data_IF_710125641194
#
_entry.id   IF_710125641194
#
_cell.length_a   1.000
_cell.length_b   1.000
_cell.length_c   1.000
_cell.angle_alpha   90.00
_cell.angle_beta   90.00
_cell.angle_gamma   90.00
#
_symmetry.space_group_name_H-M   'P 1'
#
loop_
_entity.id
_entity.type
_entity.pdbx_description
1 polymer ?
#
# COMPACT_ATOMS: atom_id res chain seq x y z
N UNK A 1 25.40 -10.58 7.53
CA UNK A 1 24.74 -10.25 6.15
C UNK A 1 23.46 -8.99 6.59
N UNK A 2 23.13 -8.52 5.73
CA UNK A 2 21.66 -7.42 5.93
C UNK A 2 20.35 -8.17 5.88
N UNK A 3 19.41 -8.61 6.37
CA UNK A 3 18.15 -9.44 5.99
C UNK A 3 17.47 -8.49 5.25
N UNK A 4 16.79 -8.94 4.32
CA UNK A 4 16.03 -8.56 3.38
C UNK A 4 14.68 -8.15 4.31
N UNK A 5 14.36 -6.59 3.14
CA UNK A 5 12.44 -6.28 4.11
C UNK A 5 11.56 -7.46 3.91
N UNK A 6 11.95 -7.37 2.03
CA UNK A 6 10.78 -8.58 1.57
C UNK A 6 11.44 -9.21 0.73
N UNK A 7 11.21 -10.68 1.17
CA UNK A 7 11.92 -11.60 0.04
C UNK A 7 9.90 -12.74 -0.42
N UNK A 8 10.68 -12.81 -1.83
CA UNK A 8 9.61 -13.50 -2.46
C UNK A 8 10.35 -15.01 -2.88
N UNK A 9 10.06 -16.14 -2.67
CA UNK A 9 10.35 -17.36 -3.19
C UNK A 9 9.27 -18.34 -3.70
N UNK A 10 10.04 -18.05 -5.47
CA UNK A 10 8.78 -19.06 -5.81
C UNK A 10 7.32 -18.87 -6.34
N UNK A 11 7.11 -17.46 -6.34
CA UNK A 11 5.70 -17.26 -6.26
C UNK A 11 4.90 -17.14 -7.62
N UNK A 12 3.78 -18.09 -7.86
CA UNK A 12 3.19 -18.27 -9.40
C UNK A 12 1.97 -17.79 -8.53
N UNK A 13 0.81 -17.63 -9.93
CA UNK A 13 -0.33 -17.02 -9.57
C UNK A 13 -0.89 -17.53 -11.68
N UNK A 14 -1.89 -18.23 -11.33
CA UNK A 14 -2.97 -18.45 -12.54
C UNK A 14 -3.91 -18.07 -12.47
N UNK A 15 -4.68 -17.88 -13.46
CA UNK A 15 -6.57 -17.11 -13.88
C UNK A 15 -6.66 -18.26 -15.65
N UNK A 16 -7.46 -19.82 -14.44
CA UNK A 16 -7.82 -20.35 -15.75
C UNK A 16 -6.29 -20.60 -16.20
N UNK A 17 -6.83 -20.47 -17.71
CA UNK A 17 -5.21 -20.82 -18.74
C UNK A 17 -3.97 -20.06 -18.89
N UNK A 18 -4.43 -19.17 -18.45
CA UNK A 18 -2.91 -18.08 -17.99
C UNK A 18 -2.12 -17.91 -16.60
N UNK A 19 -0.90 -18.17 -16.92
CA UNK A 19 -0.28 -18.11 -16.03
C UNK A 19 0.44 -16.48 -16.05
N UNK A 20 0.35 -16.00 -14.65
CA UNK A 20 0.15 -14.54 -14.43
C UNK A 20 1.32 -14.42 -13.94
N UNK A 21 2.03 -15.13 -13.00
CA UNK A 21 3.20 -15.26 -12.31
C UNK A 21 4.02 -16.25 -12.33
N UNK A 22 4.87 -17.12 -13.09
CA UNK A 22 5.52 -18.10 -12.92
C UNK A 22 6.66 -18.44 -12.16
N UNK A 23 6.81 -18.59 -10.81
CA UNK A 23 8.37 -19.02 -9.98
C UNK A 23 8.85 -17.39 -9.94
N UNK A 24 8.04 -16.83 -9.34
CA UNK A 24 8.76 -15.30 -9.00
C UNK A 24 9.60 -15.49 -7.74
N UNK A 25 10.75 -15.18 -7.82
CA UNK A 25 11.87 -14.72 -7.11
C UNK A 25 12.26 -13.44 -6.65
N UNK A 26 12.10 -12.15 -5.88
CA UNK A 26 12.68 -11.26 -5.67
C UNK A 26 13.28 -11.31 -4.04
N UNK A 27 14.33 -10.15 -3.74
CA UNK A 27 14.81 -9.66 -2.54
C UNK A 27 15.05 -8.42 -2.51
N UNK A 28 13.96 -7.85 -1.72
CA UNK A 28 14.25 -6.58 -1.29
C UNK A 28 14.63 -5.74 -0.13
N UNK A 29 15.82 -5.06 -0.70
CA UNK A 29 16.96 -4.79 0.38
C UNK A 29 16.16 -3.44 1.53
N UNK A 30 16.61 -3.44 3.03
CA UNK A 30 16.43 -2.40 3.63
C UNK A 30 16.82 -1.16 2.86
N UNK A 31 16.30 -0.09 2.44
CA UNK A 31 16.90 1.22 2.53
C UNK A 31 16.68 1.24 0.71
N UNK A 32 16.44 0.37 0.13
CA UNK A 32 16.48 0.02 -1.08
C UNK A 32 15.10 0.61 -1.93
N UNK A 33 15.12 1.06 -3.23
CA UNK A 33 14.31 1.40 -4.12
C UNK A 33 14.21 0.58 -5.49
N UNK A 34 13.43 -0.62 -5.63
CA UNK A 34 13.46 -1.48 -6.37
C UNK A 34 11.98 -1.39 -7.83
N UNK A 35 12.54 -1.19 -8.75
CA UNK A 35 11.68 -1.18 -9.72
C UNK A 35 11.51 -2.62 -10.55
N UNK A 36 9.47 -2.80 -10.69
CA UNK A 36 9.11 -3.68 -11.38
C UNK A 36 8.97 -3.10 -12.92
N UNK A 37 9.59 -3.93 -13.78
CA UNK A 37 9.28 -3.03 -15.43
C UNK A 37 9.20 -4.28 -16.36
N UNK A 38 7.93 -4.07 -17.05
CA UNK A 38 7.86 -4.98 -18.20
C UNK A 38 6.58 -4.76 -18.75
N UNK A 39 6.00 -5.23 -19.82
CA UNK A 39 4.79 -4.95 -20.80
C UNK A 39 3.47 -5.08 -19.81
N UNK A 40 2.53 -4.53 -20.48
CA UNK A 40 1.07 -4.76 -20.26
C UNK A 40 0.67 -6.35 -20.14
N UNK A 41 0.39 -7.08 -19.09
CA UNK A 41 0.01 -8.87 -19.00
C UNK A 41 1.13 -8.85 -18.38
N UNK A 42 2.48 -8.70 -18.37
CA UNK A 42 3.65 -9.43 -17.50
C UNK A 42 3.37 -9.53 -16.34
N UNK A 43 2.51 -9.99 -15.46
CA UNK A 43 1.84 -10.07 -14.09
C UNK A 43 2.02 -9.31 -13.01
N UNK A 44 2.83 -8.15 -13.19
CA UNK A 44 3.36 -6.81 -12.62
C UNK A 44 2.21 -6.39 -11.14
N UNK A 45 1.25 -6.09 -11.63
CA UNK A 45 -0.14 -5.63 -11.12
C UNK A 45 -0.87 -6.80 -10.07
N UNK A 46 -0.64 -8.18 -11.10
CA UNK A 46 -0.58 -9.38 -10.33
C UNK A 46 0.09 -9.71 -8.79
N UNK A 47 1.53 -9.81 -9.07
CA UNK A 47 2.63 -9.84 -8.21
C UNK A 47 1.93 -8.64 -6.85
N UNK A 48 1.72 -7.47 -7.44
CA UNK A 48 1.49 -6.42 -6.29
C UNK A 48 0.04 -6.72 -5.53
N UNK A 49 -1.08 -7.17 -6.39
CA UNK A 49 -2.18 -7.74 -5.80
C UNK A 49 -1.88 -9.02 -4.52
N UNK A 50 -0.80 -9.53 -5.02
CA UNK A 50 -0.51 -11.25 -4.07
C UNK A 50 -0.02 -10.37 -2.85
N UNK A 51 0.97 -9.23 -2.62
CA UNK A 51 1.86 -8.32 -1.88
C UNK A 51 0.83 -7.71 -0.51
N UNK A 52 -0.33 -7.40 -1.20
CA UNK A 52 -1.30 -6.77 -1.09
C UNK A 52 -2.93 -7.75 -0.01
N UNK A 53 -2.51 -8.73 -0.42
CA UNK A 53 -4.16 -9.45 -0.20
C UNK A 53 -5.46 -9.54 -0.91
N UNK A 54 -4.75 -9.15 -2.04
CA UNK A 54 -5.84 -9.02 -3.09
C UNK A 54 -6.22 -10.46 -3.84
N UNK A 55 -5.22 -10.74 -4.03
CA UNK A 55 -4.87 -12.54 -4.81
C UNK A 55 -4.04 -13.46 -3.81
N UNK A 56 -4.70 -14.75 -3.43
CA UNK A 56 -3.70 -15.76 -3.10
C UNK A 56 -2.73 -16.27 -3.80
N UNK A 57 -1.13 -16.57 -3.78
CA UNK A 57 -0.50 -17.19 -4.77
C UNK A 57 -0.85 -18.26 -4.49
N UNK A 58 -0.78 -19.54 -5.64
CA UNK A 58 -0.93 -20.91 -6.08
C UNK A 58 0.64 -21.41 -5.07
N UNK A 59 0.96 -21.23 -5.32
CA UNK A 59 2.29 -21.31 -4.72
C UNK A 59 3.89 -20.22 -4.09
N UNK A 60 4.46 -20.83 -3.98
CA UNK A 60 5.77 -20.04 -3.30
C UNK A 60 5.42 -19.55 -1.43
N UNK A 61 6.51 -18.79 -1.37
CA UNK A 61 6.55 -17.90 0.04
C UNK A 61 6.96 -16.63 -0.18
N UNK A 62 6.49 -16.05 1.07
CA UNK A 62 6.41 -14.65 1.02
C UNK A 62 6.86 -14.60 2.47
N UNK A 63 8.46 -13.85 2.79
CA UNK A 63 8.72 -13.34 3.80
C UNK A 63 8.72 -11.96 3.97
N UNK A 64 8.82 -11.11 5.53
CA UNK A 64 8.89 -10.03 5.21
C UNK A 64 9.82 -10.11 6.66
N UNK A 65 11.33 -9.12 6.73
CA UNK A 65 12.08 -9.47 7.67
C UNK A 65 12.81 -10.90 8.20
N UNK A 66 12.70 -11.92 7.10
CA UNK A 66 13.16 -13.26 7.51
C UNK A 66 12.06 -13.95 7.87
N UNK A 67 10.63 -13.60 8.60
CA UNK A 67 10.07 -14.37 8.92
C UNK A 67 8.80 -14.81 7.49
N UNK A 68 8.28 -15.90 7.76
CA UNK A 68 7.51 -15.87 6.59
C UNK A 68 6.09 -15.19 7.07
N UNK A 69 5.05 -14.92 6.29
CA UNK A 69 3.94 -14.55 6.17
C UNK A 69 3.33 -14.78 5.46
N UNK A 70 1.59 -14.95 6.07
CA UNK A 70 0.70 -15.26 5.05
C UNK A 70 0.05 -14.03 5.28
N UNK A 71 -0.50 -13.63 3.75
CA UNK A 71 -1.40 -12.24 3.52
C UNK A 71 -2.56 -12.74 3.01
N UNK A 72 -3.59 -12.85 3.60
CA UNK A 72 -4.73 -13.06 3.38
C UNK A 72 -5.63 -12.08 2.79
N UNK A 73 -5.10 -10.73 3.28
CA UNK A 73 -5.82 -8.96 2.93
C UNK A 73 -5.09 -8.09 3.30
N UNK A 74 -5.86 -7.55 3.01
CA UNK A 74 -4.87 -6.10 3.00
C UNK A 74 -4.83 -5.56 4.34
N UNK A 75 -5.69 -5.77 5.33
CA UNK A 75 -5.17 -5.68 7.05
C UNK A 75 -4.16 -6.68 7.32
N UNK A 76 -3.72 -8.12 7.22
CA UNK A 76 -2.60 -8.82 6.83
C UNK A 76 -1.33 -8.38 6.25
N UNK A 77 -1.49 -7.45 5.39
CA UNK A 77 -0.42 -6.85 4.55
C UNK A 77 0.11 -5.77 5.42
N UNK A 78 -1.09 -4.68 5.84
CA UNK A 78 -0.74 -3.75 6.78
C UNK A 78 -0.05 -3.93 7.92
N UNK A 79 -0.42 -4.98 8.76
CA UNK A 79 -0.18 -5.42 10.07
C UNK A 79 1.57 -6.37 9.56
N UNK A 80 1.96 -6.11 8.33
CA UNK A 80 3.04 -6.86 8.30
C UNK A 80 4.26 -5.74 7.75
N UNK A 81 3.61 -4.91 7.69
CA UNK A 81 3.93 -3.43 7.18
C UNK A 81 4.69 -3.18 6.02
N UNK A 82 3.32 -3.72 5.18
CA UNK A 82 3.07 -3.22 3.64
C UNK A 82 2.03 -2.58 3.59
N UNK A 83 2.32 -1.14 3.36
CA UNK A 83 1.92 -0.04 2.48
C UNK A 83 1.71 -0.17 0.78
N UNK A 84 0.51 0.11 0.21
CA UNK A 84 -0.12 0.29 -1.34
C UNK A 84 -0.67 1.51 -1.38
N UNK A 85 -0.03 2.34 -2.35
CA UNK A 85 -0.90 3.72 -3.29
C UNK A 85 -1.26 2.79 -4.60
N UNK A 86 -2.59 3.15 -4.65
CA UNK A 86 -3.02 2.52 -6.17
C UNK A 86 -2.79 3.24 -7.21
N UNK A 87 -3.11 2.61 -8.22
CA UNK A 87 -3.41 3.09 -9.78
C UNK A 87 -4.13 3.78 -9.85
N UNK A 88 -5.46 3.51 -9.48
CA UNK A 88 -6.47 4.49 -9.76
C UNK A 88 -6.91 5.15 -7.65
N UNK A 89 -7.54 6.25 -7.39
CA UNK A 89 -7.20 6.89 -6.33
C UNK A 89 -8.33 6.01 -5.69
N UNK A 90 -8.29 5.62 -3.77
CA UNK A 90 -8.88 4.86 -3.26
C UNK A 90 -9.94 6.03 -2.60
N UNK A 91 -9.84 7.30 -2.43
CA UNK A 91 -10.40 8.27 -1.74
C UNK A 91 -11.66 8.43 -1.88
N UNK A 92 -12.48 8.98 -0.84
CA UNK A 92 -13.83 9.02 -1.05
C UNK A 92 -14.10 10.39 -1.26
N UNK A 93 -14.65 10.86 -2.07
CA UNK A 93 -15.27 12.09 -3.09
C UNK A 93 -15.17 13.51 -2.03
N UNK A 94 -16.27 13.02 -1.14
CA UNK A 94 -17.14 13.63 -0.71
C UNK A 94 -16.30 14.07 0.38
N UNK A 95 -15.26 13.52 0.94
CA UNK A 95 -14.68 13.61 2.45
C UNK A 95 -13.49 14.40 2.47
N UNK A 96 -13.39 15.19 3.32
CA UNK A 96 -12.10 16.03 3.55
C UNK A 96 -10.78 15.37 3.70
N UNK A 97 -9.68 16.06 3.36
CA UNK A 97 -8.49 14.85 3.19
C UNK A 97 -8.41 14.77 4.42
N UNK A 98 -8.51 15.39 5.77
CA UNK A 98 -8.52 14.66 6.97
C UNK A 98 -9.30 13.23 7.00
N UNK A 99 -10.46 13.43 6.79
CA UNK A 99 -11.66 12.13 6.71
C UNK A 99 -10.95 10.90 6.28
N UNK A 100 -10.12 11.04 4.68
CA UNK A 100 -9.69 10.24 3.79
C UNK A 100 -8.08 9.76 4.54
N UNK A 101 -7.80 10.67 5.32
CA UNK A 101 -6.04 9.81 5.87
C UNK A 101 -6.84 9.63 7.21
N UNK A 102 -7.24 9.31 7.89
CA UNK A 102 -8.08 8.54 8.83
C UNK A 102 -8.76 7.58 8.85
N UNK A 103 -9.11 6.94 7.67
CA UNK A 103 -10.07 6.33 6.88
C UNK A 103 -9.26 5.27 6.99
N UNK A 104 -10.07 3.80 8.31
CA UNK A 104 -8.95 2.66 8.27
C UNK A 104 -8.42 2.54 9.32
N UNK A 105 -7.58 3.79 9.84
CA UNK A 105 -6.82 3.71 11.12
C UNK A 105 -7.22 4.22 12.72
N UNK A 106 -8.56 4.11 12.30
CA UNK A 106 -9.69 4.05 13.42
C UNK A 106 -9.30 2.91 14.59
N UNK A 107 -8.58 3.75 16.06
CA UNK A 107 -8.34 2.53 17.02
C UNK A 107 -9.35 2.74 17.63
N UNK A 108 -10.50 2.17 17.48
CA UNK A 108 -11.19 1.46 19.02
C UNK A 108 -12.73 2.36 18.07
N UNK A 109 -13.81 2.36 19.14
CA UNK A 109 -14.97 2.93 18.86
C UNK A 109 -15.49 4.16 18.76
N UNK A 110 -14.13 4.90 18.45
CA UNK A 110 -15.04 6.48 19.05
C UNK A 110 -13.74 7.49 17.55
N UNK A 111 -14.09 8.34 16.61
CA UNK A 111 -13.54 9.16 15.71
C UNK A 111 -12.77 10.01 16.06
N UNK A 112 -13.34 10.89 17.32
CA UNK A 112 -12.75 11.60 17.84
C UNK A 112 -11.52 11.88 18.16
N UNK A 113 -10.72 11.47 19.29
CA UNK A 113 -9.69 11.10 19.58
C UNK A 113 -8.58 10.77 18.17
N UNK A 114 -9.53 9.98 17.40
CA UNK A 114 -8.15 9.95 16.14
C UNK A 114 -8.20 11.12 15.05
N UNK A 115 -8.96 12.02 15.24
CA UNK A 115 -9.09 13.13 14.43
C UNK A 115 -8.16 14.68 15.16
N UNK A 116 -7.68 14.46 16.18
CA UNK A 116 -6.96 15.23 16.61
C UNK A 116 -5.62 15.11 16.39
N UNK A 117 -5.32 14.00 16.64
CA UNK A 117 -4.42 12.95 16.54
C UNK A 117 -3.48 13.05 15.31
N UNK A 118 -4.06 12.33 14.25
CA UNK A 118 -4.34 12.69 12.94
C UNK A 118 -3.94 13.95 12.13
N UNK A 119 -4.82 15.17 12.63
CA UNK A 119 -4.40 16.66 12.25
C UNK A 119 -3.35 16.53 12.38
N UNK A 120 -2.67 16.30 13.78
CA UNK A 120 -1.85 16.88 14.05
C UNK A 120 -0.62 16.00 13.38
N UNK A 121 -0.47 14.74 12.99
CA UNK A 121 0.58 14.16 12.20
C UNK A 121 0.53 14.52 11.07
N UNK A 122 -0.40 15.05 10.11
CA UNK A 122 -0.64 15.28 8.94
C UNK A 122 0.33 17.00 8.72
N UNK A 123 -0.61 17.50 9.43
CA UNK A 123 0.43 19.21 9.55
C UNK A 123 1.87 18.61 9.53
N UNK A 124 2.20 17.93 10.58
CA UNK A 124 3.89 17.47 10.93
C UNK A 124 4.52 17.12 9.14
N UNK A 125 3.98 15.89 9.49
CA UNK A 125 4.34 15.61 7.83
C UNK A 125 4.32 16.56 6.51
N UNK A 126 3.20 17.91 6.70
CA UNK A 126 2.86 18.70 5.49
C UNK A 126 4.02 19.81 5.52
N UNK A 127 4.29 20.16 6.84
CA UNK A 127 5.44 20.96 7.29
C UNK A 127 6.88 20.11 6.44
N UNK A 128 7.16 18.87 7.11
CA UNK A 128 8.38 18.47 6.89
C UNK A 128 8.68 17.91 5.44
N UNK A 129 7.78 17.48 4.85
CA UNK A 129 7.98 17.89 3.15
C UNK A 129 7.11 18.80 2.04
N UNK A 130 7.08 19.75 2.42
CA UNK A 130 6.85 20.89 2.34
C UNK A 130 5.58 21.09 1.16
N UNK A 131 4.31 20.36 1.94
CA UNK A 131 3.02 19.97 1.18
C UNK A 131 1.84 21.06 1.45
N UNK A 132 1.56 21.39 0.40
CA UNK A 132 0.45 22.48 0.67
C UNK A 132 -0.61 21.61 0.60
N UNK A 133 -0.82 21.17 1.99
CA UNK A 133 -2.42 20.34 2.08
C UNK A 133 -3.85 20.87 2.66
N UNK A 134 -4.54 21.09 2.79
CA UNK A 134 -5.51 21.67 3.65
C UNK A 134 -6.61 20.59 4.47
N UNK A 135 -5.76 20.20 4.86
CA UNK A 135 -6.65 18.84 5.86
C UNK A 135 -8.42 18.87 5.82
N UNK A 136 -8.96 20.39 5.44
CA UNK A 136 -10.69 20.55 5.98
C UNK A 136 -11.10 20.51 4.19
N UNK A 137 -10.00 20.70 3.14
CA UNK A 137 -10.71 20.13 1.80
C UNK A 137 -11.38 19.42 1.63
N UNK A 138 -12.54 18.98 0.77
CA UNK A 138 -12.85 18.33 -0.25
C UNK A 138 -12.14 17.44 -0.98
N UNK A 139 -12.29 16.39 -1.14
CA UNK A 139 -11.44 15.74 -2.34
C UNK A 139 -11.54 16.23 -3.36
N UNK A 140 -13.14 16.16 -3.70
CA UNK A 140 -13.56 16.54 -5.06
C UNK A 140 -13.43 17.80 -5.59
N UNK A 141 -13.07 18.86 -4.79
CA UNK A 141 -12.69 20.44 -5.13
C UNK A 141 -11.01 20.69 -5.27
N UNK A 142 -10.56 19.76 -4.92
CA UNK A 142 -8.68 19.46 -5.62
C UNK A 142 -8.23 18.40 -6.43
N UNK A 143 -7.33 19.36 -6.69
CA UNK A 143 -6.77 18.97 -8.48
C UNK A 143 -6.37 17.65 -8.14
N UNK A 144 -6.07 17.05 -8.96
CA UNK A 144 -5.46 15.71 -9.26
C UNK A 144 -4.47 15.47 -8.73
N UNK A 145 -3.24 16.81 -8.76
CA UNK A 145 -1.85 16.41 -8.47
C UNK A 145 -1.77 16.61 -6.63
N UNK A 146 -3.25 17.15 -6.11
CA UNK A 146 -3.30 17.41 -4.57
C UNK A 146 -3.97 15.64 -3.96
N UNK A 147 -4.96 14.95 -5.14
CA UNK A 147 -5.07 13.70 -4.42
C UNK A 147 -3.95 12.86 -4.88
N UNK A 148 -2.67 12.69 -5.66
CA UNK A 148 -2.28 12.10 -5.37
C UNK A 148 -1.29 11.90 -4.31
N UNK A 149 -1.04 13.32 -3.63
CA UNK A 149 -0.31 13.30 -2.34
C UNK A 149 -1.29 13.08 -1.17
N UNK A 150 -2.29 13.35 -1.39
CA UNK A 150 -3.54 12.31 -0.13
C UNK A 150 -3.54 10.93 -0.22
N UNK A 151 -3.18 10.36 -0.92
CA UNK A 151 -3.06 8.88 -1.15
C UNK A 151 -1.22 8.58 -0.74
N UNK A 152 -0.75 9.36 -1.01
CA UNK A 152 0.79 9.24 -0.46
C UNK A 152 1.02 8.95 0.91
#
# INVERSE_FOLDING_TARGET
MTEPVLELAGISKAFGPVQANKNIALRVMPGTIHGIIGENGAGKSTLMSILYGFYKADSGTIRIRGKEVQISDSQAAIGAGIGMVFQHFKLVENFTVLENVVLGAEEGRLLRPSLARARSELKALAEEYGLNIDPDAVIEEIGVGMQQRVEI
#
